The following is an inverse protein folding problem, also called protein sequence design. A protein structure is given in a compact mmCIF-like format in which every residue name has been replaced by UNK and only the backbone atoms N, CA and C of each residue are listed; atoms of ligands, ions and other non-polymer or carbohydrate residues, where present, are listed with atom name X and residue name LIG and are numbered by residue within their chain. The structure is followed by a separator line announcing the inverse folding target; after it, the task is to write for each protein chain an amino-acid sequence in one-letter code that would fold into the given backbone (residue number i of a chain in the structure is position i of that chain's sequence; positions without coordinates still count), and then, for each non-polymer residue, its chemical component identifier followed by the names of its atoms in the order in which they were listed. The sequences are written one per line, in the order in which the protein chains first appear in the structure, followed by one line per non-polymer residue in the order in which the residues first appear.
data_IF_268521867053
#
_entry.id   IF_268521867053
#
_cell.length_a   1.000
_cell.length_b   1.000
_cell.length_c   1.000
_cell.angle_alpha   90.00
_cell.angle_beta   90.00
_cell.angle_gamma   90.00
#
_symmetry.space_group_name_H-M   'P 1'
#
loop_
_entity.id
_entity.type
_entity.pdbx_description
1 polymer ?
#
# COMPACT_ATOMS: atom_id res chain seq x y z
N UNK A 1 -12.76 -41.36 -35.83
CA UNK A 1 -14.53 -41.45 -35.74
C UNK A 1 -15.18 -41.00 -34.48
N UNK A 2 -16.20 -41.01 -34.45
CA UNK A 2 -17.07 -40.41 -33.33
C UNK A 2 -17.37 -41.50 -32.10
N UNK A 3 -17.01 -40.34 -31.11
CA UNK A 3 -18.08 -41.56 -29.90
C UNK A 3 -18.92 -40.32 -29.04
N UNK A 4 -20.12 -40.53 -29.57
CA UNK A 4 -20.80 -39.73 -28.72
C UNK A 4 -22.03 -40.26 -27.93
N UNK A 5 -22.63 -39.54 -26.58
CA UNK A 5 -23.40 -40.37 -25.87
C UNK A 5 -22.37 -40.48 -24.27
N UNK A 6 -23.12 -40.09 -22.91
CA UNK A 6 -24.88 -39.49 -22.82
C UNK A 6 -24.80 -38.18 -21.16
N UNK A 7 -25.90 -37.86 -21.54
CA UNK A 7 -26.32 -37.16 -20.40
C UNK A 7 -26.75 -37.89 -19.72
N UNK A 8 -26.82 -37.00 -18.11
CA UNK A 8 -28.08 -37.54 -17.21
C UNK A 8 -28.24 -36.46 -16.20
N UNK A 9 -29.58 -36.01 -15.89
CA UNK A 9 -30.07 -35.25 -15.08
C UNK A 9 -30.45 -36.21 -13.45
N UNK A 10 -30.59 -35.29 -12.94
CA UNK A 10 -31.24 -35.65 -11.52
C UNK A 10 -30.97 -34.42 -10.57
N UNK A 11 -32.31 -34.01 -10.19
CA UNK A 11 -32.78 -33.02 -9.96
C UNK A 11 -32.86 -33.13 -8.01
N UNK A 12 -33.64 -32.17 -7.58
CA UNK A 12 -33.60 -31.87 -6.41
C UNK A 12 -35.01 -32.07 -5.80
N UNK A 13 -34.49 -32.06 -4.26
CA UNK A 13 -36.14 -32.01 -3.74
C UNK A 13 -36.14 -31.02 -2.45
N UNK A 14 -37.69 -30.37 -2.32
CA UNK A 14 -37.90 -29.03 -1.32
C UNK A 14 -38.38 -29.70 0.19
N UNK A 15 -38.21 -29.14 1.10
CA UNK A 15 -39.57 -28.50 2.25
C UNK A 15 -39.27 -29.30 3.63
N UNK A 16 -39.71 -28.45 4.41
CA UNK A 16 -40.56 -28.64 5.36
C UNK A 16 -39.22 -28.37 6.69
N UNK A 17 -39.97 -27.45 8.03
CA UNK A 17 -41.22 -27.60 8.02
C UNK A 17 -40.89 -26.42 9.83
N UNK A 18 -42.16 -25.79 9.84
CA UNK A 18 -42.10 -24.87 11.14
C UNK A 18 -42.00 -25.70 12.76
N UNK A 19 -42.18 -24.94 13.74
CA UNK A 19 -42.82 -25.09 15.15
C UNK A 19 -42.75 -23.59 15.75
N UNK A 20 -43.64 -23.11 16.38
CA UNK A 20 -43.44 -22.30 17.61
C UNK A 20 -44.55 -22.97 18.46
N UNK A 21 -43.76 -23.06 19.93
CA UNK A 21 -44.87 -22.44 21.08
C UNK A 21 -44.32 -21.94 21.74
N UNK A 22 -45.49 -21.31 22.21
CA UNK A 22 -45.30 -20.29 23.37
C UNK A 22 -45.64 -21.17 24.76
N UNK A 23 -44.87 -19.94 25.87
CA UNK A 23 -45.30 -20.21 27.14
C UNK A 23 -45.18 -19.09 28.02
N UNK A 24 -46.03 -18.51 28.69
CA UNK A 24 -46.23 -17.17 29.28
C UNK A 24 -46.96 -17.59 30.81
N UNK A 25 -45.92 -16.69 31.35
CA UNK A 25 -46.20 -16.46 33.32
C UNK A 25 -45.90 -15.50 33.80
N UNK A 26 -47.28 -14.62 34.01
CA UNK A 26 -47.53 -13.80 34.83
C UNK A 26 -46.63 -13.74 36.25
N UNK A 27 -45.98 -12.53 36.93
CA UNK A 27 -46.75 -12.80 38.65
C UNK A 27 -45.49 -10.95 38.76
N UNK A 28 -45.91 -10.27 38.59
CA UNK A 28 -46.38 -9.38 40.07
C UNK A 28 -44.82 -8.65 40.87
N UNK A 29 -45.08 -7.44 40.42
CA UNK A 29 -44.79 -6.07 41.71
C UNK A 29 -43.45 -6.53 42.92
N UNK A 30 -42.73 -4.79 42.41
CA UNK A 30 -42.67 -4.14 43.70
C UNK A 30 -41.24 -3.84 44.84
N UNK A 31 -40.27 -2.91 44.84
CA UNK A 31 -39.75 -2.19 46.06
C UNK A 31 -38.58 -1.84 46.13
N UNK A 32 -37.66 -1.19 45.93
CA UNK A 32 -36.56 -0.26 45.95
C UNK A 32 -36.25 -0.38 47.70
N UNK A 33 -34.73 -1.00 47.28
CA UNK A 33 -33.91 0.60 48.23
C UNK A 33 -32.83 -0.36 48.82
N UNK A 34 -31.24 0.07 48.43
CA UNK A 34 -30.08 0.06 50.08
C UNK A 34 -29.14 -1.03 49.51
N UNK A 35 -27.86 -0.64 49.26
CA UNK A 35 -27.04 0.87 48.97
C UNK A 35 -25.77 0.07 49.18
N UNK A 36 -24.93 0.81 48.40
CA UNK A 36 -22.97 0.65 48.81
C UNK A 36 -22.55 -0.61 48.04
N UNK A 37 -21.85 -0.85 47.29
CA UNK A 37 -20.80 0.38 46.92
C UNK A 37 -19.37 -0.60 46.29
N UNK A 38 -19.08 0.65 44.99
CA UNK A 38 -17.75 0.58 44.67
C UNK A 38 -17.23 -0.72 43.71
N UNK A 39 -17.65 -0.43 42.17
CA UNK A 39 -16.88 -0.36 41.41
C UNK A 39 -17.12 0.03 39.81
N UNK A 40 -17.54 1.02 39.83
CA UNK A 40 -17.37 1.89 38.86
C UNK A 40 -17.05 3.43 38.72
N UNK A 41 -15.47 3.08 38.52
CA UNK A 41 -14.71 4.14 37.53
C UNK A 41 -13.46 3.76 36.74
N UNK A 42 -14.09 2.53 35.99
CA UNK A 42 -13.22 2.26 34.88
C UNK A 42 -14.09 2.65 33.28
N UNK A 43 -13.54 3.93 33.31
CA UNK A 43 -13.96 4.73 31.88
C UNK A 43 -13.72 3.45 30.74
N UNK A 44 -14.86 2.85 30.24
CA UNK A 44 -15.60 1.72 29.14
C UNK A 44 -14.50 1.84 27.92
N UNK A 45 -14.54 3.60 27.78
CA UNK A 45 -13.90 4.57 26.57
C UNK A 45 -12.41 3.89 25.96
N UNK A 46 -11.55 3.48 27.10
CA UNK A 46 -10.03 3.00 26.87
C UNK A 46 -9.79 1.23 26.16
N UNK A 47 -10.98 0.40 26.63
CA UNK A 47 -10.83 -0.72 27.11
C UNK A 47 -11.45 -1.43 25.32
N UNK A 48 -12.24 -0.71 24.85
CA UNK A 48 -13.02 -1.06 23.43
C UNK A 48 -11.80 -0.55 22.17
N UNK A 49 -10.95 0.21 22.50
CA UNK A 49 -9.76 0.63 22.10
C UNK A 49 -8.58 -0.10 22.00
N UNK A 50 -8.25 -0.54 22.79
CA UNK A 50 -6.88 -1.53 22.99
C UNK A 50 -6.95 -3.15 22.65
N UNK A 51 -8.65 -3.56 22.45
CA UNK A 51 -8.81 -4.94 22.73
C UNK A 51 -9.10 -4.75 20.83
N UNK A 52 -9.63 -3.88 19.96
CA UNK A 52 -9.81 -3.48 18.89
C UNK A 52 -8.46 -3.54 17.72
N UNK A 53 -7.20 -2.65 18.54
CA UNK A 53 -6.31 -2.17 18.11
C UNK A 53 -5.27 -3.16 18.40
N UNK A 54 -5.32 -4.20 19.69
CA UNK A 54 -4.61 -5.26 19.98
C UNK A 54 -4.92 -6.63 18.60
N UNK A 55 -6.60 -6.47 18.34
CA UNK A 55 -7.08 -7.87 17.16
C UNK A 55 -6.31 -7.20 15.79
N UNK A 56 -6.13 -5.52 15.70
CA UNK A 56 -5.86 -5.28 14.54
C UNK A 56 -4.09 -5.07 14.06
N UNK A 57 -3.63 -5.34 15.40
CA UNK A 57 -2.11 -5.23 15.09
C UNK A 57 -1.48 -7.08 14.79
N UNK A 58 -2.52 -8.23 15.57
CA UNK A 58 -2.37 -9.77 15.90
C UNK A 58 -2.99 -10.02 14.39
N UNK A 59 -3.91 -9.43 13.58
CA UNK A 59 -4.10 -9.62 12.06
C UNK A 59 -2.99 -9.30 11.10
N UNK A 60 -2.52 -8.02 11.20
CA UNK A 60 -1.08 -7.61 10.85
C UNK A 60 0.10 -7.85 10.86
N UNK A 61 0.43 -9.23 11.71
CA UNK A 61 1.54 -10.07 11.95
C UNK A 61 1.04 -11.24 11.78
N UNK A 62 -0.60 -11.70 11.04
CA UNK A 62 -1.06 -12.86 10.26
C UNK A 62 -0.79 -12.97 9.26
N UNK A 63 -0.95 -11.71 8.79
CA UNK A 63 -0.94 -11.27 7.03
C UNK A 63 0.03 -11.55 6.89
N UNK A 64 0.61 -12.85 6.07
CA UNK A 64 1.55 -13.13 5.19
C UNK A 64 1.81 -12.10 4.17
N UNK A 65 2.64 -10.88 4.13
CA UNK A 65 2.98 -9.97 3.19
C UNK A 65 3.62 -10.31 2.02
N UNK A 66 2.97 -10.72 1.02
CA UNK A 66 3.92 -11.03 -0.23
C UNK A 66 4.69 -9.77 -0.75
N UNK A 67 6.06 -9.96 -0.66
CA UNK A 67 6.53 -8.20 -0.52
C UNK A 67 7.02 -8.22 -1.70
N UNK A 68 7.41 -9.44 -2.94
CA UNK A 68 7.53 -9.66 -3.99
C UNK A 68 6.34 -10.53 -4.89
N UNK A 69 5.52 -9.58 -5.90
CA UNK A 69 4.71 -10.41 -6.34
C UNK A 69 5.98 -11.79 -7.88
N UNK A 70 5.63 -12.76 -8.17
CA UNK A 70 6.08 -13.75 -9.29
C UNK A 70 6.89 -12.45 -10.40
N UNK A 71 8.19 -12.58 -10.19
CA UNK A 71 8.81 -12.08 -11.26
C UNK A 71 8.99 -13.54 -12.64
N UNK A 72 8.60 -12.56 -13.61
CA UNK A 72 9.15 -13.41 -14.81
C UNK A 72 10.65 -13.19 -14.74
N UNK A 73 10.87 -14.17 -15.20
CA UNK A 73 12.82 -14.51 -15.31
C UNK A 73 13.41 -14.35 -16.62
N UNK A 74 13.01 -12.93 -16.82
CA UNK A 74 13.35 -11.74 -17.86
C UNK A 74 14.41 -11.00 -17.74
N UNK A 75 15.17 -10.30 -18.19
CA UNK A 75 16.11 -9.45 -18.23
C UNK A 75 15.26 -8.38 -18.10
N UNK A 76 14.41 -7.61 -18.50
CA UNK A 76 13.33 -6.49 -18.43
C UNK A 76 12.76 -6.18 -16.63
N UNK A 77 12.26 -7.60 -16.82
CA UNK A 77 11.77 -7.75 -15.60
C UNK A 77 12.43 -7.76 -14.10
N UNK A 78 13.74 -8.66 -14.20
CA UNK A 78 14.51 -8.25 -13.24
C UNK A 78 15.32 -7.05 -12.92
N UNK A 79 15.67 -6.30 -14.04
CA UNK A 79 15.97 -5.16 -13.88
C UNK A 79 15.15 -4.22 -13.29
N UNK A 80 14.00 -4.24 -13.71
CA UNK A 80 12.91 -3.40 -13.10
C UNK A 80 12.41 -3.71 -11.94
N UNK A 81 12.40 -4.81 -11.30
CA UNK A 81 12.77 -5.63 -10.41
C UNK A 81 13.73 -5.12 -9.10
N UNK A 82 15.03 -4.83 -9.45
CA UNK A 82 15.94 -4.24 -8.86
C UNK A 82 15.85 -2.77 -9.13
N UNK A 83 15.38 -2.08 -9.87
CA UNK A 83 15.11 -0.39 -9.80
C UNK A 83 14.21 0.01 -9.10
N UNK A 84 12.89 -1.03 -9.09
CA UNK A 84 11.85 -0.69 -8.00
C UNK A 84 12.14 -0.74 -6.46
N UNK A 85 12.89 -1.79 -6.03
CA UNK A 85 13.15 -1.88 -4.81
C UNK A 85 14.58 -1.33 -4.53
N UNK A 86 15.54 -0.33 -5.16
CA UNK A 86 16.25 0.27 -5.23
C UNK A 86 15.50 1.66 -4.94
N UNK A 87 14.49 1.88 -5.70
CA UNK A 87 14.05 3.15 -5.56
C UNK A 87 12.90 3.06 -4.19
N UNK A 88 12.52 2.32 -3.86
CA UNK A 88 11.34 2.19 -2.55
C UNK A 88 12.55 2.21 -1.33
N UNK A 89 13.42 1.39 -1.10
CA UNK A 89 14.77 1.86 -0.04
C UNK A 89 14.99 3.43 -0.19
N UNK A 90 15.03 3.87 -1.31
CA UNK A 90 15.32 4.95 -1.76
C UNK A 90 14.17 6.23 -0.48
N UNK A 91 13.51 5.90 -1.29
CA UNK A 91 11.98 6.55 -0.18
C UNK A 91 12.12 6.81 1.01
N UNK A 92 12.23 5.16 1.38
CA UNK A 92 11.79 5.39 3.12
C UNK A 92 13.47 5.57 3.43
N UNK A 93 14.47 5.41 2.94
CA UNK A 93 15.80 6.30 3.39
C UNK A 93 15.69 7.50 3.46
N UNK A 94 15.26 8.32 2.43
CA UNK A 94 14.85 10.15 2.04
C UNK A 94 13.29 10.36 3.60
N UNK A 95 12.43 9.68 3.78
CA UNK A 95 11.52 9.50 5.14
C UNK A 95 12.01 9.59 6.35
N UNK A 96 13.56 9.24 6.32
CA UNK A 96 14.22 9.70 7.91
C UNK A 96 15.26 10.55 7.50
N UNK A 97 15.15 11.33 6.38
CA UNK A 97 16.13 12.49 6.79
C UNK A 97 15.20 13.75 7.11
N UNK A 98 15.92 14.99 7.46
CA UNK A 98 15.39 16.42 7.19
C UNK A 98 15.95 16.87 6.41
N UNK A 99 15.87 17.93 5.18
CA UNK A 99 15.65 17.67 4.32
C UNK A 99 15.85 19.85 4.12
N UNK A 100 16.94 20.45 3.53
CA UNK A 100 17.11 22.03 3.49
C UNK A 100 16.65 21.96 2.49
N UNK A 101 15.98 23.32 1.50
CA UNK A 101 15.81 23.71 -0.23
C UNK A 101 16.98 22.98 -0.90
N UNK A 102 18.18 23.42 -0.58
CA UNK A 102 19.36 22.85 -1.67
C UNK A 102 19.19 21.31 -1.84
N UNK A 103 19.58 20.71 -0.81
CA UNK A 103 19.14 19.06 -0.69
C UNK A 103 18.06 18.42 -1.31
N UNK A 104 16.81 19.10 -0.97
CA UNK A 104 15.69 19.05 -2.43
C UNK A 104 15.46 19.13 -3.65
N UNK A 105 16.27 20.34 -3.76
CA UNK A 105 16.01 20.80 -5.41
C UNK A 105 17.35 19.38 -5.99
N UNK A 106 18.34 19.34 -4.76
CA UNK A 106 19.12 18.43 -5.73
C UNK A 106 18.72 16.93 -5.76
N UNK A 107 18.13 16.34 -4.79
CA UNK A 107 16.82 15.40 -4.69
C UNK A 107 15.74 15.38 -6.33
N UNK A 108 15.64 16.29 -6.54
CA UNK A 108 14.50 16.43 -7.58
C UNK A 108 15.71 16.36 -8.68
N UNK A 109 16.52 16.97 -8.81
CA UNK A 109 17.45 17.02 -10.23
C UNK A 109 18.18 15.63 -10.65
N UNK A 110 18.31 14.78 -9.32
CA UNK A 110 18.92 13.37 -9.53
C UNK A 110 17.56 12.69 -9.86
N UNK A 111 16.48 12.90 -9.56
CA UNK A 111 15.61 11.76 -9.62
C UNK A 111 15.09 12.23 -10.92
N UNK A 112 15.00 13.57 -11.91
CA UNK A 112 14.78 14.09 -12.98
C UNK A 112 16.15 13.58 -14.05
N UNK A 113 17.14 13.51 -13.47
CA UNK A 113 18.22 12.64 -14.08
C UNK A 113 18.49 11.23 -14.68
N UNK A 114 17.71 10.84 -13.50
CA UNK A 114 17.73 9.11 -13.27
C UNK A 114 16.34 8.70 -14.16
N UNK A 115 15.39 9.14 -14.20
CA UNK A 115 14.19 8.87 -14.84
C UNK A 115 13.91 8.04 -16.18
N UNK A 116 14.95 8.91 -17.24
CA UNK A 116 15.07 8.48 -18.71
C UNK A 116 15.90 7.19 -18.52
N UNK A 117 17.17 7.36 -17.74
CA UNK A 117 18.26 6.06 -17.23
C UNK A 117 17.42 5.11 -17.26
N UNK A 118 16.26 4.63 -16.19
CA UNK A 118 15.79 4.04 -15.40
C UNK A 118 14.81 3.46 -16.26
N UNK A 119 14.18 3.97 -16.81
CA UNK A 119 12.85 3.60 -18.05
C UNK A 119 13.63 2.91 -19.67
N UNK A 120 15.27 3.39 -19.85
CA UNK A 120 15.40 2.91 -21.15
C UNK A 120 15.90 1.63 -20.77
N UNK A 121 16.53 1.44 -19.34
CA UNK A 121 17.01 0.18 -18.73
C UNK A 121 15.86 -0.79 -18.96
N UNK A 122 14.74 -0.27 -18.21
CA UNK A 122 13.43 -1.11 -17.92
C UNK A 122 12.57 -1.59 -19.33
N UNK A 123 12.96 -0.66 -20.40
CA UNK A 123 11.51 -0.25 -21.29
C UNK A 123 12.66 -1.14 -22.45
N UNK A 124 13.67 -1.01 -22.71
CA UNK A 124 14.70 -1.64 -23.75
C UNK A 124 14.40 -2.82 -23.83
N UNK A 125 14.08 -3.67 -23.28
CA UNK A 125 13.66 -5.24 -23.46
C UNK A 125 12.52 -5.47 -24.12
N UNK A 126 11.82 -5.53 -25.13
CA UNK A 126 10.77 -6.00 -25.71
C UNK A 126 9.60 -6.30 -25.31
N UNK A 127 9.29 -6.01 -24.41
CA UNK A 127 7.90 -6.23 -23.47
C UNK A 127 7.05 -5.59 -22.70
N UNK A 128 5.99 -5.08 -23.21
CA UNK A 128 5.22 -3.67 -23.04
C UNK A 128 4.72 -4.54 -21.00
N UNK A 129 5.04 -5.19 -20.23
CA UNK A 129 4.79 -5.03 -18.89
C UNK A 129 5.07 -3.37 -18.04
N UNK A 130 4.14 -3.38 -16.90
CA UNK A 130 3.39 -2.54 -16.49
C UNK A 130 5.09 -1.73 -15.30
N UNK A 131 6.51 -2.56 -15.67
CA UNK A 131 7.30 -2.35 -14.74
C UNK A 131 7.70 -0.80 -15.26
N UNK A 132 7.98 -0.33 -16.47
CA UNK A 132 8.15 1.28 -16.56
C UNK A 132 7.61 2.16 -16.02
N UNK A 133 6.05 1.88 -16.03
CA UNK A 133 5.42 3.05 -15.36
C UNK A 133 5.66 2.64 -13.92
N UNK A 134 5.55 1.67 -13.19
CA UNK A 134 5.77 1.46 -11.53
C UNK A 134 7.34 2.10 -11.53
N UNK A 135 7.95 1.97 -11.74
CA UNK A 135 9.45 2.96 -11.87
C UNK A 135 9.44 4.56 -11.86
N UNK A 136 8.68 4.97 -12.93
CA UNK A 136 8.17 6.30 -13.08
C UNK A 136 7.77 6.68 -11.55
N UNK A 137 6.58 6.35 -11.37
CA UNK A 137 5.47 6.40 -10.34
C UNK A 137 6.89 6.39 -9.21
N UNK A 138 7.89 5.77 -8.99
CA UNK A 138 8.87 5.40 -7.49
C UNK A 138 9.67 6.23 -7.59
N UNK A 139 9.77 6.83 -8.73
CA UNK A 139 11.15 8.12 -8.60
C UNK A 139 10.32 9.74 -8.24
N UNK A 140 9.14 9.73 -8.90
CA UNK A 140 8.21 10.74 -8.35
C UNK A 140 8.10 10.31 -6.55
N UNK A 141 7.46 9.34 -6.30
CA UNK A 141 7.79 9.07 -4.84
C UNK A 141 9.31 9.59 -4.00
N UNK A 142 10.22 9.41 -4.43
CA UNK A 142 11.40 9.69 -3.94
C UNK A 142 11.32 11.04 -3.94
N UNK A 143 10.59 12.08 -4.22
CA UNK A 143 10.87 13.28 -4.69
C UNK A 143 9.45 14.11 -3.66
N UNK A 144 8.33 13.19 -3.88
CA UNK A 144 7.62 13.64 -3.18
C UNK A 144 7.86 13.09 -1.10
N UNK A 145 8.61 12.48 -1.02
CA UNK A 145 9.17 12.00 0.19
C UNK A 145 10.01 12.51 0.94
N UNK A 146 10.71 13.66 -0.16
CA UNK A 146 11.62 14.81 0.14
C UNK A 146 10.79 15.57 0.76
N UNK A 147 9.82 15.98 -0.13
CA UNK A 147 9.17 17.22 -0.36
C UNK A 147 8.51 17.37 1.46
N UNK A 148 7.87 16.03 1.80
CA UNK A 148 7.43 15.61 3.34
C UNK A 148 8.21 15.94 3.86
N UNK A 149 9.42 15.98 4.01
CA UNK A 149 10.71 16.17 5.02
C UNK A 149 11.05 17.06 4.68
N UNK A 150 10.90 18.38 3.89
CA UNK A 150 11.63 19.32 3.82
C UNK A 150 10.87 20.61 5.04
N UNK A 151 12.17 21.13 5.51
CA UNK A 151 11.84 21.89 6.36
C UNK A 151 11.30 23.47 6.23
N UNK A 152 11.63 24.10 4.95
CA UNK A 152 11.01 25.00 4.30
C UNK A 152 10.04 24.35 3.54
N UNK A 153 8.79 25.34 3.48
CA UNK A 153 7.94 24.76 2.41
C UNK A 153 8.38 24.72 1.19
N UNK A 154 8.34 24.24 0.11
CA UNK A 154 8.60 24.35 -1.51
C UNK A 154 8.50 25.55 -1.91
N UNK A 155 10.31 25.04 -2.14
CA UNK A 155 10.70 25.33 -3.50
C UNK A 155 11.72 24.46 -4.35
N UNK A 156 10.45 23.40 -4.74
CA UNK A 156 11.50 22.78 -5.89
C UNK A 156 11.95 23.57 -6.85
N UNK A 157 12.77 23.45 -7.73
CA UNK A 157 13.17 24.03 -9.19
C UNK A 157 12.29 24.06 -9.79
N UNK A 158 11.87 25.21 -10.74
CA UNK A 158 11.00 25.28 -12.08
C UNK A 158 11.38 24.13 -13.34
N UNK A 159 10.74 23.76 -13.58
CA UNK A 159 10.78 22.63 -15.14
C UNK A 159 11.84 23.43 -15.77
N UNK A 160 12.04 24.45 -16.22
CA UNK A 160 12.48 25.10 -17.34
C UNK A 160 14.12 25.60 -16.54
N UNK A 161 14.20 25.16 -15.38
CA UNK A 161 15.64 25.71 -14.44
C UNK A 161 16.11 23.43 -14.64
N UNK A 162 15.95 23.08 -14.41
CA UNK A 162 15.79 21.80 -14.50
C UNK A 162 16.33 20.87 -16.09
N UNK A 163 15.61 21.92 -17.00
CA UNK A 163 15.48 20.97 -18.15
C UNK A 163 16.61 21.55 -18.53
N UNK A 164 16.81 23.16 -18.20
CA UNK A 164 18.38 23.74 -18.73
C UNK A 164 19.74 23.17 -17.79
N UNK A 165 19.59 23.10 -16.75
CA UNK A 165 20.65 21.84 -16.12
C UNK A 165 20.79 20.85 -16.54
N UNK A 166 19.87 19.80 -16.65
CA UNK A 166 19.98 18.24 -17.59
C UNK A 166 20.44 18.41 -19.28
N UNK A 167 20.09 19.54 -20.02
CA UNK A 167 20.52 19.54 -21.40
C UNK A 167 22.19 20.41 -21.10
N UNK A 168 22.97 20.99 -20.19
CA UNK A 168 23.69 21.15 -19.80
C UNK A 168 24.64 20.06 -19.26
N UNK A 169 24.57 19.23 -18.69
CA UNK A 169 24.91 17.77 -18.38
C UNK A 169 24.98 17.10 -19.34
N UNK A 170 24.24 17.20 -20.66
CA UNK A 170 24.35 16.23 -21.78
C UNK A 170 25.02 16.56 -22.54
N UNK A 171 26.03 18.01 -22.44
CA UNK A 171 26.65 18.50 -23.74
C UNK A 171 28.10 17.97 -23.44
N UNK A 172 28.15 17.93 -22.27
CA UNK A 172 29.69 17.78 -21.22
C UNK A 172 30.29 16.13 -21.35
N UNK A 173 29.23 15.15 -21.86
CA UNK A 173 29.68 13.86 -21.98
C UNK A 173 29.87 12.65 -23.47
N UNK A 174 30.60 13.99 -24.43
CA UNK A 174 30.81 13.98 -25.71
C UNK A 174 32.16 13.86 -26.01
N UNK A 175 33.29 13.97 -24.89
CA UNK A 175 34.38 14.12 -25.17
C UNK A 175 35.32 12.29 -24.51
#
# INVERSE_FOLDING_TARGET
MQLVMLRSKKTHPLASGCHADALRKDGAAHHHRGGGSSVSDRDPGYALGSVAVERGVARLFRARTKITGTVKFTQAALLGAIAASGLKSLAESVRLQTLGRASLQQLQLDAAYLRPRLLRLVGGGGGGGGGAEGVAQLVDEVVAAGAERAVEAGQLLDQAALDRILAAAGEGGAA
#
